data_IF_528861623475
#
_entry.id   IF_528861623475
#
_cell.length_a   1.000
_cell.length_b   1.000
_cell.length_c   1.000
_cell.angle_alpha   90.00
_cell.angle_beta   90.00
_cell.angle_gamma   90.00
#
_symmetry.space_group_name_H-M   'P 1'
#
loop_
_entity.id
_entity.type
_entity.pdbx_description
1 polymer ?
#
# COMPACT_ATOMS: atom_id res chain seq x y z
N UNK A 1 -4.50 -33.11 9.50
CA UNK A 1 -3.43 -33.16 9.59
C UNK A 1 -4.18 -32.67 8.54
N UNK A 2 -4.07 -32.21 8.44
CA UNK A 2 -4.34 -31.90 8.46
C UNK A 2 -4.06 -31.48 7.72
N UNK A 3 -3.94 -31.12 7.18
CA UNK A 3 -4.64 -30.55 6.87
C UNK A 3 -3.96 -30.56 6.06
N UNK A 4 -3.59 -30.00 5.99
CA UNK A 4 -3.68 -29.58 5.38
C UNK A 4 -3.51 -29.18 4.62
N UNK A 5 -2.77 -29.11 4.97
CA UNK A 5 -2.34 -27.89 4.88
C UNK A 5 -2.06 -27.18 3.66
N UNK A 6 -1.97 -26.85 3.62
CA UNK A 6 -1.82 -25.93 2.83
C UNK A 6 -1.72 -25.37 2.54
N UNK A 7 -1.09 -24.38 2.60
CA UNK A 7 -1.25 -24.40 1.33
C UNK A 7 -0.83 -23.05 1.16
N UNK A 8 -1.36 -23.24 -0.07
CA UNK A 8 -1.01 -21.30 -1.16
C UNK A 8 -2.38 -20.44 -0.92
N UNK A 9 -2.49 -19.58 -0.79
CA UNK A 9 -2.93 -18.98 -0.59
C UNK A 9 -2.92 -18.14 -2.28
N UNK A 10 -3.73 -17.85 -2.92
CA UNK A 10 -4.07 -17.04 -4.30
C UNK A 10 -4.96 -16.72 -4.63
N UNK A 11 -4.70 -14.98 -5.26
CA UNK A 11 -5.77 -14.15 -5.73
C UNK A 11 -4.62 -13.71 -6.82
N UNK A 12 -6.02 -14.39 -7.84
CA UNK A 12 -5.61 -14.10 -9.28
C UNK A 12 -6.11 -12.36 -9.67
N UNK A 13 -5.39 -11.32 -10.04
CA UNK A 13 -5.39 -10.29 -10.34
C UNK A 13 -6.14 -9.53 -9.06
N UNK A 14 -5.26 -9.49 -8.46
CA UNK A 14 -5.44 -8.77 -7.09
C UNK A 14 -5.31 -7.62 -6.77
N UNK A 15 -4.65 -6.65 -7.87
CA UNK A 15 -4.69 -4.84 -8.07
C UNK A 15 -6.20 -4.76 -8.68
N UNK A 16 -6.94 -5.68 -8.95
CA UNK A 16 -7.91 -4.98 -9.80
C UNK A 16 -9.31 -4.43 -8.91
N UNK A 17 -9.93 -4.26 -9.39
CA UNK A 17 -11.25 -3.64 -8.51
C UNK A 17 -11.02 -3.23 -7.32
N UNK A 18 -9.98 -2.32 -7.03
CA UNK A 18 -9.41 -1.58 -5.22
C UNK A 18 -10.74 -1.27 -5.20
N UNK A 19 -10.98 -0.88 -4.08
CA UNK A 19 -11.56 0.22 -3.32
C UNK A 19 -11.41 1.55 -3.14
N UNK A 20 -12.19 2.33 -3.69
CA UNK A 20 -11.61 3.87 -3.56
C UNK A 20 -12.01 4.02 -1.90
N UNK A 21 -10.79 4.91 -1.86
CA UNK A 21 -10.04 5.47 -0.66
C UNK A 21 -11.17 7.00 -0.61
N UNK A 22 -11.94 7.31 0.80
CA UNK A 22 -12.79 8.19 0.80
C UNK A 22 -12.00 9.86 0.75
N UNK A 23 -10.89 10.03 0.40
CA UNK A 23 -10.27 11.14 0.93
C UNK A 23 -11.36 11.95 -0.71
N UNK A 24 -11.72 13.16 -0.01
CA UNK A 24 -12.27 13.92 -1.23
C UNK A 24 -11.57 14.62 -2.47
N UNK A 25 -11.92 14.60 -3.59
CA UNK A 25 -10.46 14.84 -4.90
C UNK A 25 -9.29 14.07 -4.80
N UNK A 26 -9.08 13.25 -4.02
CA UNK A 26 -8.01 11.55 -4.31
C UNK A 26 -8.60 10.77 -5.02
N UNK A 27 -7.78 10.31 -6.00
CA UNK A 27 -8.12 8.84 -6.69
C UNK A 27 -7.61 8.11 -6.51
N UNK A 28 -7.33 7.36 -5.00
CA UNK A 28 -6.58 6.22 -4.33
C UNK A 28 -7.93 4.93 -4.39
N UNK A 29 -6.87 4.14 -4.36
CA UNK A 29 -7.97 3.05 -4.43
C UNK A 29 -6.73 2.10 -3.21
N UNK A 30 -7.55 1.34 -2.63
CA UNK A 30 -6.47 0.45 -1.87
C UNK A 30 -7.29 -1.33 -1.32
N UNK A 31 -6.87 -1.93 -1.55
CA UNK A 31 -7.44 -3.28 -0.80
C UNK A 31 -6.47 -4.56 -0.07
N UNK A 32 -6.63 -4.84 0.69
CA UNK A 32 -6.00 -5.87 1.45
C UNK A 32 -5.94 -7.60 0.45
N UNK A 33 -5.43 -8.47 -0.33
CA UNK A 33 -5.47 -9.51 -0.90
C UNK A 33 -5.25 -10.47 0.24
N UNK A 34 -4.65 -10.36 1.56
CA UNK A 34 -3.95 -11.19 2.35
C UNK A 34 -3.70 -10.43 3.94
N UNK A 35 -4.74 -11.10 5.06
CA UNK A 35 -4.15 -10.74 6.11
C UNK A 35 -4.09 -12.36 6.87
N UNK A 36 -2.86 -12.34 8.26
CA UNK A 36 -3.21 -13.50 8.81
C UNK A 36 -3.89 -13.26 10.09
N UNK A 37 -4.93 -13.49 10.28
CA UNK A 37 -5.46 -13.12 11.37
C UNK A 37 -5.59 -14.13 12.87
N UNK A 38 -4.76 -15.08 12.24
CA UNK A 38 -4.50 -16.40 13.65
C UNK A 38 -3.15 -16.34 13.75
N UNK A 39 -2.45 -15.42 13.62
CA UNK A 39 -0.71 -15.18 13.72
C UNK A 39 -0.07 -14.15 13.89
N UNK A 40 1.10 -13.73 13.48
CA UNK A 40 1.93 -13.08 13.54
C UNK A 40 0.63 -11.71 12.22
N UNK A 41 0.64 -10.48 12.94
CA UNK A 41 -0.45 -9.70 12.23
C UNK A 41 0.41 -9.04 10.88
N UNK A 42 0.10 -9.51 9.61
CA UNK A 42 0.66 -8.87 8.53
C UNK A 42 -0.48 -8.76 7.50
N UNK A 43 -0.30 -7.99 6.91
CA UNK A 43 -1.24 -7.83 5.42
C UNK A 43 -0.45 -7.59 3.94
N UNK A 44 -1.16 -7.97 2.94
CA UNK A 44 -0.63 -7.37 1.96
C UNK A 44 -1.86 -7.31 0.64
N UNK A 45 -1.06 -5.80 -0.10
CA UNK A 45 -2.18 -5.96 -0.83
C UNK A 45 -1.70 -5.01 -1.88
N UNK A 46 -2.31 -4.21 -2.70
CA UNK A 46 -2.22 -3.43 -3.55
C UNK A 46 -2.82 -2.36 -3.34
N UNK A 47 -2.08 -0.86 -3.86
CA UNK A 47 -2.10 0.28 -3.35
C UNK A 47 -2.25 1.49 -5.38
N UNK A 48 -3.07 2.00 -5.34
CA UNK A 48 -3.39 2.52 -6.65
C UNK A 48 -3.53 4.24 -6.74
N UNK A 49 -2.65 4.96 -7.39
CA UNK A 49 -3.13 5.97 -7.09
C UNK A 49 -3.12 6.84 -8.76
N UNK A 50 -4.16 7.57 -9.02
CA UNK A 50 -4.04 8.15 -10.05
C UNK A 50 -3.80 9.54 -9.39
N UNK A 51 -3.66 10.42 -10.84
CA UNK A 51 -3.06 12.05 -10.83
C UNK A 51 -4.64 13.03 -9.96
N UNK A 52 -4.36 13.93 -8.91
CA UNK A 52 -5.10 14.63 -8.54
C UNK A 52 -4.78 14.91 -7.33
N UNK A 53 -5.87 15.30 -6.42
CA UNK A 53 -5.36 16.00 -5.24
C UNK A 53 -4.38 15.14 -4.55
N UNK A 54 -3.55 15.59 -4.14
CA UNK A 54 -2.41 14.40 -2.66
C UNK A 54 -2.90 14.10 -1.96
N UNK A 55 -2.79 12.55 -1.78
CA UNK A 55 -3.34 11.41 -1.13
C UNK A 55 -2.21 11.54 0.59
N UNK A 56 -2.45 12.09 1.91
CA UNK A 56 -1.79 12.40 3.08
C UNK A 56 -2.79 11.16 3.74
N UNK A 57 -1.17 10.40 4.68
CA UNK A 57 -1.40 9.30 4.98
C UNK A 57 -0.50 8.94 5.91
N UNK A 58 -1.10 9.21 7.71
CA UNK A 58 -0.36 8.57 8.58
C UNK A 58 -0.31 7.29 8.68
N UNK A 59 1.38 6.71 8.80
CA UNK A 59 0.94 4.87 9.37
C UNK A 59 1.03 4.77 11.14
N UNK A 60 -0.15 4.41 11.12
CA UNK A 60 0.01 3.65 12.27
C UNK A 60 0.52 2.19 12.64
N UNK A 61 1.37 1.92 11.63
CA UNK A 61 1.94 0.03 11.91
C UNK A 61 3.06 0.36 10.56
N UNK A 62 3.96 -0.36 10.41
CA UNK A 62 5.01 -0.63 10.05
C UNK A 62 4.48 -0.95 8.53
N UNK A 63 5.12 -0.62 7.40
CA UNK A 63 4.48 -1.01 6.11
C UNK A 63 5.90 -0.59 5.30
N UNK A 64 5.96 -1.89 4.40
CA UNK A 64 7.13 -1.57 3.45
C UNK A 64 6.13 -1.94 1.66
N UNK A 65 6.54 -1.07 0.57
CA UNK A 65 5.70 -1.38 -0.68
C UNK A 65 6.98 -1.33 -1.32
N UNK A 66 6.50 -2.29 -2.75
CA UNK A 66 7.27 -2.01 -3.90
C UNK A 66 6.67 -1.33 -4.53
N UNK A 67 6.86 -0.61 -5.27
CA UNK A 67 6.58 0.14 -6.55
C UNK A 67 6.71 -0.73 -7.98
N UNK A 68 5.33 -1.29 -8.20
CA UNK A 68 5.04 -2.24 -9.67
C UNK A 68 4.93 -1.43 -10.99
N UNK A 69 4.18 -0.24 -10.95
CA UNK A 69 3.80 0.78 -12.49
C UNK A 69 4.27 1.82 -11.97
N UNK A 70 4.62 2.85 -12.64
CA UNK A 70 4.22 4.43 -13.04
C UNK A 70 5.23 4.90 -11.94
N UNK A 71 4.95 5.82 -11.20
CA UNK A 71 6.03 6.58 -10.61
C UNK A 71 5.57 7.66 -9.04
N UNK A 72 6.07 6.97 -7.90
CA UNK A 72 5.24 7.81 -6.64
C UNK A 72 6.26 8.78 -6.43
N UNK A 73 5.69 9.95 -5.98
CA UNK A 73 5.96 11.40 -5.58
C UNK A 73 5.75 11.03 -4.25
N UNK A 74 6.56 11.26 -3.21
CA UNK A 74 6.71 10.71 -1.79
C UNK A 74 6.96 12.31 -1.21
N UNK A 75 6.21 12.76 -0.37
CA UNK A 75 7.16 13.90 0.57
C UNK A 75 6.74 13.34 2.19
N UNK A 76 7.96 13.47 2.76
CA UNK A 76 7.75 13.13 4.41
C UNK A 76 7.27 14.34 5.00
N UNK A 77 5.97 14.34 5.63
CA UNK A 77 5.46 16.01 6.35
C UNK A 77 6.20 16.53 7.46
N UNK A 78 7.00 15.37 8.13
CA UNK A 78 7.85 15.66 9.08
C UNK A 78 8.54 16.57 9.01
N UNK A 79 9.65 15.87 7.99
CA UNK A 79 10.54 16.45 7.44
C UNK A 79 11.04 16.57 6.87
N UNK A 80 10.09 17.26 5.45
CA UNK A 80 10.54 17.43 4.25
C UNK A 80 11.10 16.88 3.40
N UNK A 81 11.21 15.41 3.62
CA UNK A 81 12.10 14.76 2.55
C UNK A 81 11.41 14.45 1.08
N UNK A 82 11.68 14.70 0.40
CA UNK A 82 10.83 13.89 -0.95
C UNK A 82 11.65 13.07 -1.66
N UNK A 83 10.98 11.74 -1.92
CA UNK A 83 11.46 10.68 -2.96
C UNK A 83 10.70 10.64 -3.95
N UNK A 84 11.51 10.56 -4.97
CA UNK A 84 10.71 9.81 -6.17
C UNK A 84 11.02 8.22 -6.76
N UNK A 85 9.98 7.51 -6.74
CA UNK A 85 10.43 6.20 -6.52
C UNK A 85 9.31 5.49 -7.76
N UNK A 86 10.00 5.16 -8.98
CA UNK A 86 9.91 3.98 -9.73
C UNK A 86 9.83 2.80 -9.54
N UNK A 87 9.69 2.12 -10.79
CA UNK A 87 9.29 0.48 -10.56
C UNK A 87 10.63 -0.53 -10.38
N UNK A 88 9.85 -1.11 -9.71
CA UNK A 88 11.09 -2.14 -8.37
C UNK A 88 11.72 -1.29 -7.25
N UNK A 89 11.38 0.13 -7.20
CA UNK A 89 11.63 0.57 -5.98
C UNK A 89 11.29 0.34 -4.84
N UNK A 90 11.98 0.07 -3.79
CA UNK A 90 11.52 -0.66 -2.22
C UNK A 90 11.39 0.41 -1.21
N UNK A 91 9.92 0.71 -0.66
CA UNK A 91 10.02 1.63 0.23
C UNK A 91 9.94 1.10 1.51
N UNK A 92 10.31 1.85 3.19
CA UNK A 92 9.53 1.67 3.96
C UNK A 92 9.22 2.70 4.93
N UNK A 93 8.19 2.56 5.16
CA UNK A 93 7.04 3.70 5.91
C UNK A 93 7.37 3.04 7.48
N UNK A 94 8.13 3.95 8.35
CA UNK A 94 7.70 3.69 9.70
C UNK A 94 6.75 3.88 10.09
N UNK A 95 6.04 3.25 11.44
CA UNK A 95 5.48 3.17 12.55
C UNK A 95 5.14 5.36 12.67
N UNK A 96 4.39 5.76 12.34
CA UNK A 96 4.14 6.86 13.16
C UNK A 96 4.54 8.15 11.62
N UNK A 97 4.87 7.80 10.46
CA UNK A 97 5.19 8.28 9.58
C UNK A 97 3.88 9.06 8.82
N UNK A 98 3.97 10.40 8.42
CA UNK A 98 2.54 11.03 7.58
C UNK A 98 3.60 11.30 6.71
N UNK A 99 2.92 10.85 5.71
CA UNK A 99 3.56 10.77 4.10
C UNK A 99 2.34 11.44 3.18
N UNK A 100 2.85 12.07 2.34
CA UNK A 100 2.00 12.70 1.24
C UNK A 100 2.44 11.68 -0.28
N UNK A 101 1.33 11.08 -1.23
CA UNK A 101 1.30 10.50 -2.33
C UNK A 101 1.35 11.35 -3.12
N UNK A 102 1.83 11.25 -4.30
CA UNK A 102 1.41 11.95 -5.48
C UNK A 102 2.17 11.08 -6.43
N UNK A 103 1.37 11.40 -7.79
CA UNK A 103 1.42 10.58 -9.03
C UNK A 103 1.71 11.64 -10.36
N UNK A 104 2.06 11.84 -11.36
CA UNK A 104 2.66 12.68 -12.47
C UNK A 104 1.14 12.27 -13.26
N UNK A 105 0.94 10.62 -13.20
CA UNK A 105 0.00 10.09 -14.27
C UNK A 105 -1.14 9.07 -12.93
N UNK A 106 -0.21 7.94 -13.29
CA UNK A 106 -0.39 6.31 -12.43
C UNK A 106 0.50 6.10 -11.94
N UNK A 107 -0.26 5.19 -10.89
CA UNK A 107 1.37 4.70 -9.95
C UNK A 107 0.89 3.36 -9.18
N UNK A 108 1.13 2.36 -9.22
CA UNK A 108 0.49 0.98 -8.54
C UNK A 108 1.94 0.28 -8.00
N UNK A 109 1.84 0.10 -6.59
CA UNK A 109 2.47 -0.20 -5.50
C UNK A 109 1.30 -2.01 -4.82
N UNK A 110 2.64 -2.40 -4.54
CA UNK A 110 2.11 -3.59 -3.55
C UNK A 110 3.06 -3.76 -2.28
N UNK A 111 2.16 -3.68 -1.25
CA UNK A 111 2.29 -3.57 0.16
C UNK A 111 2.15 -4.48 1.06
N UNK A 112 3.03 -4.60 2.08
CA UNK A 112 2.63 -5.37 3.39
C UNK A 112 2.83 -4.65 4.42
N UNK A 113 1.88 -4.62 5.35
CA UNK A 113 1.86 -4.34 6.32
C UNK A 113 1.69 -5.04 7.79
N UNK A 114 2.41 -4.43 8.90
CA UNK A 114 2.14 -4.71 10.24
C UNK A 114 0.95 -4.94 10.91
N UNK A 115 -0.01 -5.42 10.80
CA UNK A 115 -1.32 -5.30 10.55
C UNK A 115 -1.90 -6.35 10.44
N UNK A 116 -3.30 -6.45 11.39
CA UNK A 116 -4.42 -7.23 10.88
C UNK A 116 -5.50 -6.95 9.56
N UNK A 117 -5.97 -7.34 8.94
CA UNK A 117 -7.28 -7.10 7.91
C UNK A 117 -7.57 -5.71 8.33
N UNK A 118 -7.76 -4.69 7.60
CA UNK A 118 -8.07 -3.80 7.43
C UNK A 118 -8.87 -3.46 6.25
N UNK A 119 -10.15 -3.04 5.87
CA UNK A 119 -10.70 -2.61 4.43
C UNK A 119 -10.65 -1.67 4.37
#
# INVERSE_FOLDING_TARGET
MTTSATRIGHVSGAFRDLPRMADPGTRAYIGDAFANPGGAEICSGFFELFAGAPLDYEYTYDEMKVVVEGEFHLTDLDSGQQVVAGPKDVLFFPKGSRIRFETPDRALGFYTGHRSFAP
#
